data_IF_054149427739
#
_entry.id   IF_054149427739
#
_cell.length_a   1.000
_cell.length_b   1.000
_cell.length_c   1.000
_cell.angle_alpha   90.00
_cell.angle_beta   90.00
_cell.angle_gamma   90.00
#
_symmetry.space_group_name_H-M   'P 1'
#
loop_
_entity.id
_entity.type
_entity.pdbx_description
1 polymer ?
#
# COMPACT_ATOMS: atom_id res chain seq x y z
N UNK A 1 10.09 28.73 33.66
CA UNK A 1 9.11 29.26 33.04
C UNK A 1 9.48 29.37 31.80
N UNK A 2 8.99 28.52 30.35
CA UNK A 2 8.40 27.76 30.32
C UNK A 2 8.57 26.80 28.97
N UNK A 3 8.02 25.76 29.35
CA UNK A 3 8.27 24.52 28.10
C UNK A 3 7.23 24.73 27.01
N UNK A 4 7.42 24.92 26.09
CA UNK A 4 6.65 24.48 24.87
C UNK A 4 7.24 23.74 24.03
N UNK A 5 7.02 22.40 24.29
CA UNK A 5 6.92 21.31 23.33
C UNK A 5 5.58 21.76 22.52
N UNK A 6 5.45 22.01 20.64
CA UNK A 6 4.45 22.05 20.65
C UNK A 6 4.64 21.13 18.79
N UNK A 7 4.28 20.33 18.75
CA UNK A 7 3.59 19.38 17.46
C UNK A 7 2.40 18.72 18.26
N UNK A 8 1.33 18.45 17.61
CA UNK A 8 1.12 18.29 16.62
C UNK A 8 -0.11 19.19 16.12
N UNK A 9 -0.38 19.85 14.79
CA UNK A 9 -1.60 20.24 14.50
C UNK A 9 -1.78 19.09 13.45
N UNK A 10 -2.53 17.83 14.12
CA UNK A 10 -3.48 17.19 13.32
C UNK A 10 -4.49 18.31 13.27
N UNK A 11 -4.45 18.62 11.94
CA UNK A 11 -5.74 19.80 11.32
C UNK A 11 -6.54 18.97 10.53
N UNK A 12 -7.90 19.26 10.72
CA UNK A 12 -8.77 18.03 10.43
C UNK A 12 -8.88 18.54 8.80
N UNK A 13 -8.16 18.17 7.74
CA UNK A 13 -8.56 17.97 6.38
C UNK A 13 -9.88 16.44 6.23
N UNK A 14 -10.75 17.03 5.24
CA UNK A 14 -11.91 15.67 5.04
C UNK A 14 -10.67 15.12 4.09
N UNK A 15 -9.92 14.30 4.57
CA UNK A 15 -8.61 13.41 4.60
C UNK A 15 -9.61 11.92 4.06
N UNK A 16 -9.66 11.94 2.53
CA UNK A 16 -9.40 10.89 1.60
C UNK A 16 -8.47 9.73 2.13
N UNK A 17 -8.50 8.86 2.88
CA UNK A 17 -8.67 7.49 3.40
C UNK A 17 -7.31 7.56 2.86
N UNK A 18 -5.79 7.09 2.96
CA UNK A 18 -4.32 7.04 2.60
C UNK A 18 -4.65 5.52 2.19
N UNK A 19 -4.56 5.53 0.47
CA UNK A 19 -4.35 4.04 0.12
C UNK A 19 -3.81 3.12 0.83
N UNK A 20 -2.61 3.34 1.26
CA UNK A 20 -2.00 2.01 2.30
C UNK A 20 -2.93 1.63 3.22
N UNK A 21 -3.15 2.98 3.99
CA UNK A 21 -4.26 2.58 5.40
C UNK A 21 -5.09 1.47 5.21
N UNK A 22 -6.32 2.07 3.61
CA UNK A 22 -7.18 1.17 3.14
C UNK A 22 -6.91 -0.55 3.02
N UNK A 23 -5.70 -0.43 2.49
CA UNK A 23 -5.42 -1.81 1.99
C UNK A 23 -4.98 -2.83 3.31
N UNK A 24 -4.03 -2.12 4.24
CA UNK A 24 -3.63 -2.30 5.41
C UNK A 24 -5.07 -2.86 7.09
N UNK A 25 -5.79 -1.67 6.63
CA UNK A 25 -7.04 -2.11 7.61
C UNK A 25 -7.81 -3.17 7.20
N UNK A 26 -7.90 -3.40 5.36
CA UNK A 26 -8.62 -4.28 5.07
C UNK A 26 -7.59 -6.11 5.41
N UNK A 27 -6.75 -6.00 5.46
CA UNK A 27 -5.78 -7.18 5.70
C UNK A 27 -5.80 -7.60 7.01
N UNK A 28 -5.88 -6.56 8.10
CA UNK A 28 -5.88 -6.87 9.26
C UNK A 28 -7.27 -7.24 9.66
N UNK A 29 -8.30 -6.54 9.23
CA UNK A 29 -9.97 -7.00 9.35
C UNK A 29 -10.33 -8.20 8.73
N UNK A 30 -9.17 -8.48 7.75
CA UNK A 30 -9.64 -10.06 7.17
C UNK A 30 -8.59 -11.06 7.83
N UNK A 31 -8.03 -10.80 8.96
CA UNK A 31 -6.75 -11.28 9.50
C UNK A 31 -5.63 -11.93 8.56
N UNK A 32 -5.53 -11.51 7.57
CA UNK A 32 -4.30 -12.01 6.62
C UNK A 32 -3.07 -11.50 6.73
N UNK A 33 -2.62 -11.14 8.30
CA UNK A 33 -1.38 -10.30 8.57
C UNK A 33 -0.72 -11.73 9.12
N UNK A 34 0.15 -12.02 8.55
CA UNK A 34 1.14 -13.23 9.32
C UNK A 34 1.88 -12.53 10.33
N UNK A 35 2.39 -13.19 11.58
CA UNK A 35 3.12 -13.14 12.68
C UNK A 35 4.21 -12.76 12.58
N UNK A 36 5.06 -13.48 11.13
CA UNK A 36 6.22 -13.46 10.75
C UNK A 36 6.28 -13.08 9.82
N UNK A 37 7.16 -12.15 8.87
CA UNK A 37 7.30 -11.65 7.75
C UNK A 37 7.31 -12.97 6.23
N UNK A 38 6.83 -12.91 5.57
CA UNK A 38 6.82 -13.95 4.79
C UNK A 38 7.51 -14.04 4.07
N UNK A 39 7.85 -15.35 2.92
CA UNK A 39 8.99 -15.34 1.76
C UNK A 39 8.30 -14.52 1.31
N UNK A 40 8.60 -13.70 -0.30
CA UNK A 40 8.39 -13.00 -1.26
C UNK A 40 9.23 -13.60 -2.32
N UNK A 41 9.01 -13.11 -3.61
CA UNK A 41 9.24 -12.80 -5.08
C UNK A 41 10.22 -11.64 -4.68
N UNK A 42 10.33 -10.89 -4.04
CA UNK A 42 10.78 -9.04 -3.88
C UNK A 42 12.13 -9.36 -2.53
N UNK A 43 13.51 -8.68 -2.77
CA UNK A 43 14.65 -8.83 -2.01
C UNK A 43 13.92 -8.55 -0.38
N UNK A 44 14.60 -9.35 0.67
CA UNK A 44 14.30 -9.26 1.75
C UNK A 44 14.57 -7.84 2.49
N UNK A 45 14.61 -7.01 1.82
CA UNK A 45 14.91 -5.87 2.27
C UNK A 45 13.49 -4.89 2.38
N UNK A 46 12.17 -5.27 1.75
CA UNK A 46 11.02 -5.15 1.06
C UNK A 46 10.34 -5.74 2.35
N UNK A 47 10.13 -5.46 3.48
CA UNK A 47 9.30 -5.66 4.60
C UNK A 47 8.54 -5.00 4.85
N UNK A 48 7.21 -5.21 5.21
CA UNK A 48 5.92 -4.19 5.79
C UNK A 48 6.34 -3.49 7.15
N UNK A 49 7.31 -3.20 7.92
CA UNK A 49 7.62 -2.55 8.61
C UNK A 49 8.25 -1.39 7.85
N UNK A 50 8.47 -1.36 6.50
CA UNK A 50 9.38 -0.92 5.96
C UNK A 50 8.48 0.10 4.92
N UNK A 51 7.48 0.21 4.97
CA UNK A 51 6.71 0.45 3.71
C UNK A 51 6.11 2.35 4.57
N UNK A 52 6.18 2.78 4.03
CA UNK A 52 5.59 4.39 3.79
C UNK A 52 5.09 5.09 3.15
N UNK A 53 4.42 4.46 2.24
CA UNK A 53 3.61 4.93 1.35
C UNK A 53 2.71 4.37 0.11
N UNK A 54 1.01 4.12 -0.62
CA UNK A 54 1.13 3.55 -1.32
C UNK A 54 0.56 4.44 -2.30
N UNK A 55 0.47 5.20 -3.36
CA UNK A 55 0.07 6.07 -4.19
C UNK A 55 0.03 6.08 -5.70
N UNK A 56 -1.16 6.34 -6.35
CA UNK A 56 -1.33 6.24 -7.57
C UNK A 56 -0.75 7.56 -8.49
N UNK A 57 0.02 7.99 -9.95
CA UNK A 57 0.75 8.91 -10.22
C UNK A 57 0.39 8.47 -11.78
N UNK A 58 -0.20 9.93 -12.02
CA UNK A 58 -0.40 9.73 -13.43
C UNK A 58 0.85 9.92 -14.64
N UNK A 59 1.23 9.22 -15.14
CA UNK A 59 1.92 9.07 -16.65
C UNK A 59 2.15 8.37 -17.74
N UNK A 60 2.87 9.27 -19.02
CA UNK A 60 2.34 9.03 -19.84
C UNK A 60 1.26 8.88 -20.39
N UNK A 61 0.26 9.21 -19.99
CA UNK A 61 -1.35 9.24 -20.31
C UNK A 61 -1.83 8.30 -19.46
N UNK A 62 -1.13 7.57 -18.90
CA UNK A 62 -2.17 6.48 -18.12
C UNK A 62 -1.64 6.62 -16.41
N UNK A 63 -2.04 5.84 -15.77
CA UNK A 63 -1.36 5.36 -14.47
C UNK A 63 -0.45 4.39 -13.77
N UNK A 64 0.51 4.44 -12.63
CA UNK A 64 1.02 3.58 -11.77
C UNK A 64 0.53 3.72 -10.65
N UNK A 65 1.10 2.52 -10.08
CA UNK A 65 0.93 2.55 -8.42
C UNK A 65 2.72 2.87 -7.76
N UNK A 66 2.59 3.05 -7.01
CA UNK A 66 4.17 3.38 -6.22
C UNK A 66 3.65 3.02 -4.71
N UNK A 67 4.44 2.09 -4.24
CA UNK A 67 4.64 1.25 -3.05
C UNK A 67 6.44 1.88 -2.58
N UNK A 68 6.08 3.40 -1.16
CA UNK A 68 7.69 3.91 -0.82
C UNK A 68 7.83 2.92 0.14
N UNK A 69 9.37 2.74 0.27
CA UNK A 69 9.97 2.32 1.29
C UNK A 69 10.56 3.35 2.10
N UNK A 70 11.12 2.66 3.46
CA UNK A 70 12.08 3.54 4.02
C UNK A 70 13.70 2.67 4.36
N UNK A 71 14.22 2.83 5.13
CA UNK A 71 15.69 2.15 5.39
C UNK A 71 15.86 1.14 4.94
N UNK A 72 16.10 1.04 3.06
CA UNK A 72 17.01 0.15 2.82
C UNK A 72 17.90 0.32 2.32
N UNK A 73 18.92 -0.38 2.17
CA UNK A 73 20.29 -0.57 1.82
C UNK A 73 20.58 0.21 0.47
N UNK A 74 21.87 0.63 0.77
CA UNK A 74 22.74 1.14 -0.30
C UNK A 74 22.37 1.15 -1.98
N UNK A 75 21.61 1.92 -2.51
CA UNK A 75 21.97 1.78 -3.77
C UNK A 75 20.48 0.50 -4.11
N UNK A 76 19.32 0.55 -3.46
CA UNK A 76 18.24 0.10 -3.81
C UNK A 76 17.27 0.83 -4.35
N UNK A 77 16.46 1.10 -4.84
CA UNK A 77 15.06 1.65 -5.92
C UNK A 77 13.91 1.75 -4.27
N UNK A 78 14.16 3.01 -3.30
CA UNK A 78 12.99 3.29 -2.70
C UNK A 78 11.60 2.97 -3.28
N UNK A 79 11.07 2.59 -4.12
CA UNK A 79 10.23 2.24 -4.58
C UNK A 79 9.50 1.14 -5.41
N UNK A 80 8.44 0.15 -5.27
CA UNK A 80 8.12 -0.40 -5.97
C UNK A 80 7.05 -0.20 -6.63
N UNK A 81 6.12 -0.86 -7.62
CA UNK A 81 5.21 -0.46 -8.60
C UNK A 81 4.55 -1.04 -9.99
N UNK A 82 3.79 -0.36 -10.60
CA UNK A 82 3.74 -0.42 -11.63
C UNK A 82 5.14 -0.32 -12.93
N UNK A 83 5.30 -1.24 -13.93
CA UNK A 83 6.33 -0.26 -14.32
C UNK A 83 5.96 0.59 -15.03
N UNK A 84 6.75 2.03 -15.32
CA UNK A 84 6.70 3.23 -15.94
C UNK A 84 6.71 3.14 -17.50
N UNK A 85 7.36 1.91 -17.81
CA UNK A 85 7.06 1.94 -19.31
C UNK A 85 5.89 1.40 -20.13
N UNK A 86 4.87 0.76 -18.91
CA UNK A 86 3.65 0.35 -19.66
C UNK A 86 2.63 1.05 -18.49
N UNK A 87 2.26 2.24 -18.29
CA UNK A 87 1.13 3.02 -17.29
C UNK A 87 -0.07 2.16 -17.70
N UNK A 88 -1.27 1.50 -16.41
CA UNK A 88 -1.98 1.29 -16.99
C UNK A 88 -3.19 2.38 -17.42
N UNK A 89 -4.43 2.04 -18.40
CA UNK A 89 -5.15 2.91 -19.08
C UNK A 89 -5.99 4.04 -17.56
N UNK A 90 -6.73 2.94 -16.93
CA UNK A 90 -7.04 3.71 -15.90
C UNK A 90 -6.60 3.21 -14.79
N UNK A 91 -6.30 4.39 -13.55
CA UNK A 91 -5.99 4.59 -11.74
C UNK A 91 -7.01 3.22 -11.40
N UNK A 92 -7.92 2.46 -11.66
CA UNK A 92 -8.22 1.18 -11.28
C UNK A 92 -7.03 0.18 -11.33
N UNK A 93 -7.14 0.04 -12.34
CA UNK A 93 -6.10 -0.95 -12.92
C UNK A 93 -4.37 -0.99 -12.12
N UNK A 94 -4.03 0.17 -12.57
CA UNK A 94 -2.93 0.49 -11.63
C UNK A 94 -2.67 0.20 -9.84
N UNK A 95 -3.92 0.73 -9.34
CA UNK A 95 -4.54 0.42 -7.82
C UNK A 95 -4.51 -1.16 -7.16
N UNK A 96 -5.29 -1.81 -8.19
CA UNK A 96 -5.09 -3.26 -8.19
C UNK A 96 -3.75 -3.70 -8.07
N UNK A 97 -3.16 -3.43 -9.72
CA UNK A 97 -1.92 -4.07 -9.03
C UNK A 97 -0.53 -3.75 -7.99
N UNK A 98 -0.93 -2.45 -7.35
CA UNK A 98 0.21 -2.12 -6.94
C UNK A 98 -0.46 -2.51 -5.70
N UNK A 99 -1.72 -2.76 -5.07
CA UNK A 99 -2.42 -3.15 -3.96
C UNK A 99 -1.83 -5.07 -3.50
N UNK A 100 -2.02 -5.64 -5.06
CA UNK A 100 -1.18 -7.14 -5.21
C UNK A 100 0.12 -7.24 -4.73
N UNK A 101 0.37 -6.54 -4.96
CA UNK A 101 2.33 -5.95 -4.69
C UNK A 101 2.45 -6.27 -3.00
N UNK A 102 1.98 -5.14 -2.36
CA UNK A 102 1.73 -4.74 -0.99
C UNK A 102 1.37 -6.00 -0.56
N UNK A 103 0.31 -7.06 -0.99
CA UNK A 103 -0.52 -7.83 -0.28
C UNK A 103 0.65 -8.95 -0.20
N UNK A 104 1.44 -8.92 -1.12
CA UNK A 104 2.74 -10.23 -1.45
C UNK A 104 3.60 -9.43 -0.50
N UNK A 105 3.93 -8.80 -0.42
CA UNK A 105 4.92 -7.79 0.74
C UNK A 105 3.90 -8.27 2.20
N UNK A 106 3.21 -7.71 2.29
CA UNK A 106 2.46 -7.89 4.08
C UNK A 106 2.57 -9.49 4.05
N UNK A 107 1.91 -10.13 3.37
CA UNK A 107 1.47 -11.55 3.75
C UNK A 107 1.46 -12.71 2.60
N UNK A 108 2.33 -12.67 1.94
CA UNK A 108 3.15 -13.77 0.70
C UNK A 108 2.17 -14.04 0.16
N UNK A 109 1.03 -13.30 -0.45
CA UNK A 109 0.28 -13.33 -1.42
C UNK A 109 -0.62 -12.41 -1.92
N UNK A 110 -1.01 -12.58 -3.20
CA UNK A 110 -1.23 -11.38 -4.53
C UNK A 110 -2.79 -11.18 -3.86
N UNK A 111 -3.53 -12.25 -3.06
CA UNK A 111 -4.52 -12.40 -2.93
C UNK A 111 -5.46 -11.11 -2.12
N UNK A 112 -6.20 -9.76 -2.82
CA UNK A 112 -6.37 -8.71 -2.82
C UNK A 112 -8.14 -9.14 -1.12
N UNK A 113 -7.56 -8.44 -0.16
CA UNK A 113 -8.44 -8.40 1.03
C UNK A 113 -10.04 -7.83 0.80
N UNK A 114 -10.12 -7.38 -0.28
CA UNK A 114 -11.80 -7.41 -0.90
C UNK A 114 -12.01 -7.58 -2.59
N UNK A 115 -13.36 -7.01 -2.53
CA UNK A 115 -13.57 -7.47 -4.02
C UNK A 115 -14.10 -5.72 -5.20
N UNK A 116 -13.87 -5.71 -6.20
CA UNK A 116 -14.64 -4.48 -6.71
C UNK A 116 -15.88 -4.89 -7.05
N UNK A 117 -17.18 -4.05 -7.01
CA UNK A 117 -18.50 -4.65 -6.81
C UNK A 117 -18.61 -2.95 -7.56
N UNK A 118 -19.17 -2.57 -8.33
CA UNK A 118 -19.86 -1.17 -9.16
C UNK A 118 -19.04 -0.08 -9.01
N UNK A 119 -17.51 -0.27 -8.95
CA UNK A 119 -16.34 0.67 -8.51
C UNK A 119 -16.03 0.83 -7.24
N UNK A 120 -16.93 -0.04 -6.40
CA UNK A 120 -16.40 -0.23 -4.52
C UNK A 120 -15.95 -0.94 -4.18
N UNK A 121 -14.80 -0.68 -3.48
CA UNK A 121 -14.19 -2.06 -2.58
C UNK A 121 -15.19 -2.66 -1.67
N UNK A 122 -15.28 -3.58 -1.98
CA UNK A 122 -16.17 -4.89 -0.64
C UNK A 122 -15.19 -5.66 -0.10
N UNK A 123 -15.05 -5.33 1.11
CA UNK A 123 -14.58 -6.19 2.33
C UNK A 123 -15.30 -7.45 2.85
N UNK A 124 -14.92 -9.06 2.03
CA UNK A 124 -15.95 -9.52 2.28
C UNK A 124 -15.22 -10.50 3.64
N UNK A 125 -15.26 -10.19 4.81
CA UNK A 125 -15.52 -10.85 6.32
C UNK A 125 -15.97 -11.64 7.14
N UNK A 126 -16.14 -13.01 6.41
CA UNK A 126 -16.73 -14.12 7.08
C UNK A 126 -16.32 -13.92 8.72
N UNK A 127 -17.08 -13.72 9.55
CA UNK A 127 -16.57 -14.32 11.17
C UNK A 127 -17.41 -15.05 10.93
N UNK A 128 -16.36 -15.69 11.21
CA UNK A 128 -16.60 -17.88 11.38
C UNK A 128 -17.00 -17.65 13.18
#
# INVERSE_FOLDING_TARGET
>A
MSFMLQSPARDGADATPDLLDIIMQALEVTGRIPDEQPETAFPGCFTADRITGFYLEPRNGGWVSAITFTDLPPGMPNCLGSPDEMPYEDPRGAFLHGAGILCEIVTGSRDLPFMVVGGQLVMVAYRA
#
